data_IF_307165445443
#
_entry.id   IF_307165445443
#
_cell.length_a   1.000
_cell.length_b   1.000
_cell.length_c   1.000
_cell.angle_alpha   90.00
_cell.angle_beta   90.00
_cell.angle_gamma   90.00
#
_symmetry.space_group_name_H-M   'P 1'
#
loop_
_entity.id
_entity.type
_entity.pdbx_description
1 polymer ?
#
# COMPACT_ATOMS: atom_id res chain seq x y z
N UNK A 1 -8.20 5.25 11.98
CA UNK A 1 -6.78 4.64 11.06
C UNK A 1 -7.31 4.14 10.12
N UNK A 2 -7.33 4.34 8.81
CA UNK A 2 -7.63 3.92 7.87
C UNK A 2 -6.79 2.52 7.39
N UNK A 3 -7.66 0.93 7.30
CA UNK A 3 -6.94 0.14 6.79
C UNK A 3 -7.76 0.22 5.14
N UNK A 4 -7.12 -1.01 4.43
CA UNK A 4 -6.98 -2.05 3.81
C UNK A 4 -6.94 -3.30 3.87
N UNK A 5 -7.88 -3.69 3.21
CA UNK A 5 -7.87 -5.44 2.52
C UNK A 5 -7.17 -5.71 1.41
N UNK A 6 -6.38 -6.75 1.52
CA UNK A 6 -5.66 -7.78 0.48
C UNK A 6 -6.60 -7.66 -0.88
N UNK A 7 -7.79 -7.93 -0.79
CA UNK A 7 -8.62 -8.58 -1.92
C UNK A 7 -9.42 -7.17 -2.23
N UNK A 8 -8.92 -5.88 -1.79
CA UNK A 8 -9.71 -4.59 -1.98
C UNK A 8 -9.11 -3.97 -3.26
N UNK A 9 -9.76 -3.18 -4.12
CA UNK A 9 -9.76 -2.15 -5.30
C UNK A 9 -8.51 -1.19 -4.42
N UNK A 10 -7.45 -0.96 -5.94
CA UNK A 10 -6.48 -0.25 -4.95
C UNK A 10 -7.10 1.20 -5.26
N UNK A 11 -8.25 1.58 -5.82
CA UNK A 11 -9.08 2.57 -6.42
C UNK A 11 -9.98 2.66 -4.75
N UNK A 12 -9.55 2.40 -3.99
CA UNK A 12 -10.29 2.34 -2.32
C UNK A 12 -9.76 2.85 -1.39
N UNK A 13 -7.74 2.33 -2.09
CA UNK A 13 -7.03 3.62 -1.47
C UNK A 13 -6.54 4.75 -1.51
N UNK A 14 -6.80 4.41 -3.19
CA UNK A 14 -6.31 5.99 -3.85
C UNK A 14 -7.77 6.82 -3.23
N UNK A 15 -8.75 6.75 -2.84
CA UNK A 15 -9.99 7.43 -2.56
C UNK A 15 -9.54 7.79 -0.91
N UNK A 16 -8.71 6.93 -0.39
CA UNK A 16 -8.20 7.11 1.46
C UNK A 16 -7.23 8.25 1.46
N UNK A 17 -6.40 8.21 0.24
CA UNK A 17 -5.29 9.22 0.33
C UNK A 17 -5.70 10.34 0.11
N UNK A 18 -6.81 10.35 -0.58
CA UNK A 18 -7.27 12.25 -1.22
C UNK A 18 -8.32 12.20 -0.05
N UNK A 19 -8.99 11.56 0.76
CA UNK A 19 -9.63 12.10 1.83
C UNK A 19 -8.99 12.03 3.16
N UNK A 20 -8.31 11.11 3.31
CA UNK A 20 -7.47 11.27 4.79
C UNK A 20 -6.62 12.16 4.80
N UNK A 21 -5.94 12.55 3.56
CA UNK A 21 -4.63 13.40 3.67
C UNK A 21 -3.53 12.61 4.12
N UNK A 22 -4.02 11.25 4.23
CA UNK A 22 -2.32 10.31 4.51
C UNK A 22 -1.57 9.94 3.22
N UNK A 23 -0.40 9.66 3.36
CA UNK A 23 0.52 9.55 2.43
C UNK A 23 0.91 7.78 2.18
N UNK A 24 -0.01 6.94 3.08
CA UNK A 24 0.54 5.42 3.28
C UNK A 24 -0.51 4.74 4.11
N UNK A 25 -0.90 3.48 3.70
CA UNK A 25 -2.20 2.89 4.23
C UNK A 25 -1.78 1.73 4.54
N UNK A 26 -1.74 0.70 5.65
CA UNK A 26 -1.45 -0.38 6.28
C UNK A 26 -2.68 -1.56 5.21
N UNK A 27 -2.32 -2.20 4.78
CA UNK A 27 -2.75 -3.53 4.11
C UNK A 27 -2.91 -5.01 4.90
N UNK A 28 -4.03 -4.88 4.87
CA UNK A 28 -4.36 -6.46 6.04
C UNK A 28 -5.01 -7.42 5.81
N UNK A 29 -4.76 -8.44 6.09
CA UNK A 29 -5.21 -9.57 5.60
C UNK A 29 -7.26 -10.19 6.09
N UNK A 30 -7.32 -11.27 5.96
CA UNK A 30 -8.89 -11.20 6.61
C UNK A 30 -9.41 -11.50 8.00
N UNK A 31 -8.10 -11.78 8.88
CA UNK A 31 -7.50 -12.02 10.30
C UNK A 31 -7.38 -10.29 10.64
N UNK A 32 -6.99 -9.14 9.70
CA UNK A 32 -6.75 -7.96 10.41
C UNK A 32 -5.08 -8.09 10.65
N UNK A 33 -4.39 -9.15 10.48
CA UNK A 33 -2.87 -8.97 10.65
C UNK A 33 -2.38 -8.44 9.65
N UNK A 34 -1.45 -7.27 9.79
CA UNK A 34 -0.62 -6.51 8.71
C UNK A 34 0.38 -7.21 7.85
N UNK A 35 -0.63 -7.47 6.79
CA UNK A 35 0.05 -7.82 5.38
C UNK A 35 1.66 -6.57 4.82
N UNK A 36 1.50 -5.59 5.14
CA UNK A 36 2.77 -4.45 4.18
C UNK A 36 1.63 -3.41 4.52
N UNK A 37 2.34 -2.52 4.15
CA UNK A 37 1.91 -0.62 4.00
C UNK A 37 2.26 -0.13 2.65
N UNK A 38 0.81 0.13 1.59
CA UNK A 38 1.00 0.61 0.49
C UNK A 38 1.01 2.25 0.29
N UNK A 39 1.90 2.64 -0.20
CA UNK A 39 1.75 4.48 -0.19
C UNK A 39 1.47 5.00 -1.51
N UNK A 40 1.34 6.43 -1.38
CA UNK A 40 1.01 7.36 -2.64
C UNK A 40 2.37 7.31 -3.76
N UNK A 41 3.53 6.82 -2.93
CA UNK A 41 4.62 6.85 -3.97
C UNK A 41 5.07 5.40 -4.75
N UNK A 42 4.10 4.39 -4.22
CA UNK A 42 4.01 3.18 -4.83
C UNK A 42 3.19 2.79 -5.67
N UNK A 43 1.86 3.31 -5.70
CA UNK A 43 0.87 3.66 -6.63
C UNK A 43 1.46 4.78 -7.88
N UNK A 44 2.33 5.89 -7.29
CA UNK A 44 3.25 6.50 -8.47
C UNK A 44 4.08 5.86 -9.60
N UNK A 45 4.59 4.72 -8.87
CA UNK A 45 5.70 3.76 -9.84
C UNK A 45 4.82 2.82 -10.19
N UNK A 46 3.61 2.45 -10.32
CA UNK A 46 3.01 1.54 -10.94
C UNK A 46 2.52 2.46 -12.67
N UNK A 47 3.21 1.09 -13.21
CA UNK A 47 2.69 1.15 -15.08
C UNK A 47 1.61 2.07 -15.36
N UNK A 48 1.59 3.46 -15.35
CA UNK A 48 0.25 4.17 -16.28
C UNK A 48 0.65 4.50 -17.92
N UNK A 49 0.92 3.17 -18.73
CA UNK A 49 0.97 3.38 -19.86
C UNK A 49 -0.23 4.12 -20.46
N UNK A 50 -0.30 3.81 -22.04
CA UNK A 50 -1.33 4.46 -22.58
C UNK A 50 -2.99 3.76 -21.79
N UNK A 51 -4.12 3.95 -22.55
CA UNK A 51 -5.57 4.05 -22.07
C UNK A 51 -5.95 2.79 -21.53
N UNK A 52 -5.10 1.12 -21.88
CA UNK A 52 -5.29 0.11 -21.79
C UNK A 52 -4.54 -0.07 -20.31
N UNK A 53 -3.11 0.71 -19.98
CA UNK A 53 -2.55 0.50 -18.88
C UNK A 53 -3.10 1.31 -17.93
N UNK A 54 -3.57 2.31 -18.32
CA UNK A 54 -4.76 2.81 -17.11
C UNK A 54 -5.82 2.21 -16.05
N UNK A 55 -6.61 1.38 -17.67
CA UNK A 55 -7.94 0.73 -17.27
C UNK A 55 -7.16 -0.44 -16.21
N UNK A 56 -6.22 -0.85 -16.70
CA UNK A 56 -5.54 -2.04 -16.07
C UNK A 56 -5.23 -1.47 -14.47
N UNK A 57 -4.97 -0.42 -14.05
CA UNK A 57 -4.48 -0.17 -12.54
C UNK A 57 -5.58 -0.13 -11.97
N UNK A 58 -6.98 0.63 -12.96
CA UNK A 58 -8.08 0.73 -11.91
C UNK A 58 -9.09 -0.81 -11.89
N UNK A 59 -8.88 -1.54 -12.18
CA UNK A 59 -9.41 -2.91 -12.21
C UNK A 59 -8.41 -3.71 -11.17
N UNK A 60 -7.14 -3.26 -10.85
CA UNK A 60 -6.42 -4.61 -10.11
C UNK A 60 -6.60 -4.31 -8.46
N UNK A 61 -6.26 -5.24 -8.23
CA UNK A 61 -6.30 -5.57 -6.59
C UNK A 61 -5.64 -5.04 -5.60
N UNK A 62 -5.40 -5.15 -4.26
CA UNK A 62 -4.47 -4.50 -3.49
C UNK A 62 -2.99 -5.51 -3.49
N UNK A 63 -3.52 -6.51 -4.05
CA UNK A 63 -2.42 -7.92 -4.22
C UNK A 63 -1.89 -7.74 -5.65
N UNK A 64 -2.44 -7.28 -6.09
CA UNK A 64 -1.68 -7.51 -7.70
C UNK A 64 -0.94 -5.96 -7.48
N UNK A 65 -1.48 -5.38 -7.10
CA UNK A 65 -0.62 -3.81 -6.76
C UNK A 65 0.89 -3.93 -6.30
N UNK A 66 0.30 -5.02 -4.84
CA UNK A 66 1.71 -5.25 -4.21
C UNK A 66 2.80 -5.94 -4.60
N UNK A 67 2.40 -6.86 -5.80
CA UNK A 67 3.06 -7.71 -6.72
C UNK A 67 3.60 -6.88 -7.83
N UNK A 68 3.26 -5.92 -8.22
CA UNK A 68 3.95 -4.89 -9.02
C UNK A 68 5.02 -4.32 -8.34
N UNK A 69 4.72 -3.61 -7.27
CA UNK A 69 5.64 -2.98 -6.89
C UNK A 69 7.03 -3.44 -6.04
N UNK A 70 6.75 -5.07 -5.81
CA UNK A 70 7.93 -5.70 -5.20
C UNK A 70 8.86 -6.43 -6.81
N UNK A 71 8.38 -6.26 -7.69
CA UNK A 71 9.02 -6.23 -8.52
C UNK A 71 9.67 -4.95 -9.40
N UNK A 72 9.01 -3.95 -9.09
CA UNK A 72 9.39 -2.73 -9.59
C UNK A 72 11.06 -2.14 -8.59
N UNK A 73 10.58 -1.87 -7.15
CA UNK A 73 11.74 -1.39 -6.28
C UNK A 73 12.18 -2.64 -5.29
N UNK A 74 11.94 -3.83 -5.56
CA UNK A 74 12.56 -5.13 -4.87
C UNK A 74 11.64 -5.21 -3.79
N UNK A 75 11.40 -6.25 -3.26
CA UNK A 75 10.34 -6.55 -2.23
C UNK A 75 10.99 -6.20 -0.87
N UNK A 76 10.74 -5.27 0.37
CA UNK A 76 11.61 -5.13 1.41
C UNK A 76 10.36 -4.80 2.72
N UNK A 77 10.18 -5.46 3.13
CA UNK A 77 9.16 -5.24 4.40
C UNK A 77 9.10 -4.00 5.10
N UNK A 78 7.76 -2.96 5.12
CA UNK A 78 7.75 -2.16 5.75
C UNK A 78 8.01 -2.00 7.20
N UNK A 79 8.86 -1.06 7.14
CA UNK A 79 9.66 -1.00 9.05
C UNK A 79 8.22 -0.86 9.75
N UNK A 80 8.28 -1.71 11.13
CA UNK A 80 7.55 -1.70 11.72
C UNK A 80 7.49 -1.69 13.79
N UNK A 81 7.05 -0.92 14.37
CA UNK A 81 7.44 -1.15 15.69
C UNK A 81 6.18 -1.64 16.58
N UNK A 82 6.81 -1.90 17.82
CA UNK A 82 5.29 -2.24 18.95
C UNK A 82 5.15 -0.85 19.33
N UNK A 83 4.33 -1.01 20.29
CA UNK A 83 3.39 -0.17 20.81
C UNK A 83 4.02 0.35 22.25
N UNK A 84 5.20 -0.47 22.46
CA UNK A 84 6.33 -0.46 23.92
C UNK A 84 7.10 -0.26 23.51
N UNK A 85 7.72 0.15 22.20
CA UNK A 85 9.46 0.59 21.73
C UNK A 85 9.31 2.38 21.67
N UNK A 86 10.13 2.41 22.46
CA UNK A 86 10.48 3.84 22.89
C UNK A 86 11.17 4.40 21.32
N UNK A 87 10.55 6.31 21.25
CA UNK A 87 11.26 6.87 20.11
C UNK A 87 12.85 6.58 19.55
N UNK A 88 13.53 5.98 20.82
CA UNK A 88 15.41 6.33 20.20
C UNK A 88 15.17 4.71 19.70
N UNK A 89 14.83 3.82 20.01
CA UNK A 89 14.38 2.30 19.20
C UNK A 89 14.05 2.75 17.48
N UNK A 90 13.27 3.79 17.49
CA UNK A 90 12.79 3.80 16.08
C UNK A 90 13.26 4.54 15.60
N UNK A 91 14.65 5.85 15.83
CA UNK A 91 14.90 6.87 15.04
C UNK A 91 17.04 6.18 14.52
N UNK A 92 16.94 5.40 15.57
CA UNK A 92 18.15 4.73 15.25
C UNK A 92 18.35 3.48 13.99
#
# INVERSE_FOLDING_TARGET
>A
MALIGFGDPITSAFQLFLKGRISSIPVVDGSGSLIDVFSLSDFLTLPKGDASAYVQVHQMTMHQALQQVYQIKGHRPSPTCFCTSTLWEVIE
#
